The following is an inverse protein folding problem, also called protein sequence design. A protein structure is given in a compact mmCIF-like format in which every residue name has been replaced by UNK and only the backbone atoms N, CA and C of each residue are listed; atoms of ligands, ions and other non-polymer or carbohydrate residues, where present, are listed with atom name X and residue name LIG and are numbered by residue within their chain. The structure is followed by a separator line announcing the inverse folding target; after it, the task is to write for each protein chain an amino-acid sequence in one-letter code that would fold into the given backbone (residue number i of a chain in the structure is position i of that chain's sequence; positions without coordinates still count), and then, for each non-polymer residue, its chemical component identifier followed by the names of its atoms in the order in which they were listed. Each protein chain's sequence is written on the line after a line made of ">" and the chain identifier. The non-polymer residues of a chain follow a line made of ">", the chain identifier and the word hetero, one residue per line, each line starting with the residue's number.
data_IF_406400392946
#
_entry.id   IF_406400392946
#
_cell.length_a   1.000
_cell.length_b   1.000
_cell.length_c   1.000
_cell.angle_alpha   90.00
_cell.angle_beta   90.00
_cell.angle_gamma   90.00
#
_symmetry.space_group_name_H-M   'P 1'
#
loop_
_entity.id
_entity.type
_entity.pdbx_description
1 polymer ?
#
# COMPACT_ATOMS: atom_id res chain seq x y z
N UNK A 1 47.52 -10.31 -29.08
CA UNK A 1 48.46 -11.37 -28.82
C UNK A 1 47.94 -12.88 -28.74
N UNK A 2 46.83 -13.52 -29.50
CA UNK A 2 46.34 -14.86 -29.46
C UNK A 2 45.55 -15.17 -30.52
N UNK A 3 45.69 -14.22 -31.51
CA UNK A 3 44.15 -14.91 -32.38
C UNK A 3 44.93 -15.63 -34.28
N UNK A 4 46.38 -16.27 -33.81
CA UNK A 4 46.80 -16.86 -34.31
C UNK A 4 47.22 -18.14 -33.97
N UNK A 5 46.94 -19.75 -34.92
CA UNK A 5 46.62 -20.88 -34.62
C UNK A 5 45.46 -21.54 -34.50
N UNK A 6 44.21 -21.65 -34.89
CA UNK A 6 43.67 -22.48 -35.08
C UNK A 6 42.93 -22.85 -36.42
N UNK A 7 43.81 -22.79 -37.51
CA UNK A 7 44.24 -23.53 -38.88
C UNK A 7 44.84 -24.98 -38.60
N UNK A 8 44.20 -26.23 -38.08
CA UNK A 8 44.51 -27.24 -38.09
C UNK A 8 44.01 -28.19 -38.91
N UNK A 9 43.99 -28.76 -39.46
CA UNK A 9 43.31 -29.48 -40.93
C UNK A 9 42.19 -30.52 -40.32
N UNK A 10 41.04 -30.46 -41.13
CA UNK A 10 40.38 -31.44 -41.07
C UNK A 10 39.64 -31.84 -42.71
N UNK A 11 40.50 -32.82 -43.02
CA UNK A 11 40.04 -33.94 -43.88
C UNK A 11 38.94 -34.49 -43.30
N UNK A 12 37.91 -34.35 -42.94
CA UNK A 12 36.79 -35.25 -42.62
C UNK A 12 35.81 -35.89 -43.45
N UNK A 13 35.84 -36.66 -43.80
CA UNK A 13 35.13 -37.20 -44.43
C UNK A 13 33.60 -37.00 -44.34
N UNK A 14 32.84 -37.60 -45.25
CA UNK A 14 31.39 -36.76 -45.42
C UNK A 14 30.58 -37.58 -44.12
N UNK A 15 31.20 -38.44 -43.44
CA UNK A 15 30.79 -38.65 -41.85
C UNK A 15 30.71 -37.78 -40.66
N UNK A 16 32.21 -37.38 -40.81
CA UNK A 16 32.24 -35.94 -39.65
C UNK A 16 31.41 -34.21 -39.82
N UNK A 17 31.20 -34.69 -41.25
CA UNK A 17 30.54 -33.09 -41.29
C UNK A 17 28.69 -33.42 -41.27
N UNK A 18 28.05 -34.56 -41.19
CA UNK A 18 26.71 -35.38 -40.91
C UNK A 18 26.90 -35.43 -39.67
N UNK A 19 27.89 -36.05 -38.60
CA UNK A 19 27.83 -35.71 -37.21
C UNK A 19 27.50 -34.43 -36.61
N UNK A 20 28.84 -33.41 -37.19
CA UNK A 20 28.37 -31.93 -37.11
C UNK A 20 27.20 -31.66 -36.79
N UNK A 21 26.51 -31.12 -38.66
CA UNK A 21 25.34 -31.00 -38.55
C UNK A 21 23.96 -31.81 -37.48
N UNK A 22 24.16 -33.09 -36.96
CA UNK A 22 23.45 -33.45 -36.30
C UNK A 22 23.46 -32.71 -35.07
N UNK A 23 24.63 -32.82 -34.13
CA UNK A 23 25.50 -32.09 -32.94
C UNK A 23 24.67 -30.57 -33.10
N UNK A 24 25.03 -29.70 -33.82
CA UNK A 24 24.09 -28.46 -34.34
C UNK A 24 22.92 -28.56 -34.02
N UNK A 25 22.29 -29.76 -35.00
CA UNK A 25 20.52 -29.51 -34.55
C UNK A 25 20.62 -29.92 -33.21
N UNK A 26 20.80 -30.75 -32.60
CA UNK A 26 20.75 -31.23 -31.22
C UNK A 26 20.87 -30.17 -30.12
N UNK A 27 21.61 -29.58 -30.22
CA UNK A 27 21.78 -28.28 -29.69
C UNK A 27 20.64 -26.92 -29.71
N UNK A 28 20.28 -26.82 -31.03
CA UNK A 28 19.22 -25.76 -31.00
C UNK A 28 17.83 -26.36 -31.12
N UNK A 29 17.66 -27.49 -31.02
CA UNK A 29 16.50 -27.90 -30.19
C UNK A 29 16.75 -28.36 -29.22
N UNK A 30 17.52 -28.15 -28.37
CA UNK A 30 17.71 -27.95 -27.09
C UNK A 30 17.43 -27.07 -26.64
N UNK A 31 17.87 -25.97 -27.31
CA UNK A 31 17.62 -24.39 -26.74
C UNK A 31 16.27 -23.75 -27.17
N UNK A 32 15.95 -24.25 -28.17
CA UNK A 32 14.45 -23.88 -28.36
C UNK A 32 13.52 -24.65 -27.33
N UNK A 33 13.67 -26.00 -26.37
CA UNK A 33 13.08 -26.25 -25.35
C UNK A 33 13.11 -26.48 -24.37
N UNK A 34 14.60 -25.25 -24.05
CA UNK A 34 14.84 -24.32 -23.02
C UNK A 34 14.24 -23.06 -22.88
N UNK A 35 13.77 -22.69 -23.71
CA UNK A 35 13.33 -21.31 -24.48
C UNK A 35 11.76 -21.45 -23.97
N UNK A 36 10.89 -22.83 -24.38
CA UNK A 36 9.74 -22.83 -23.95
C UNK A 36 9.28 -23.49 -22.70
N UNK A 37 10.53 -23.85 -21.94
CA UNK A 37 10.52 -24.05 -20.21
C UNK A 37 10.34 -22.58 -20.05
N UNK A 38 11.62 -21.80 -20.23
CA UNK A 38 11.74 -20.82 -19.07
C UNK A 38 10.04 -19.94 -19.33
N UNK A 39 9.49 -19.83 -21.08
CA UNK A 39 8.53 -18.83 -21.58
C UNK A 39 6.83 -19.60 -20.34
N UNK A 40 7.00 -21.02 -20.40
CA UNK A 40 5.74 -21.59 -19.50
C UNK A 40 6.28 -21.48 -18.01
N UNK A 41 7.47 -21.98 -18.02
CA UNK A 41 6.90 -21.21 -16.22
C UNK A 41 7.31 -19.68 -15.73
N UNK A 42 7.25 -18.77 -16.39
CA UNK A 42 6.83 -17.38 -16.36
C UNK A 42 5.59 -17.15 -16.55
N UNK A 43 5.03 -17.62 -17.59
CA UNK A 43 3.42 -17.80 -17.85
C UNK A 43 2.87 -18.17 -16.08
N UNK A 44 3.32 -19.56 -16.17
CA UNK A 44 2.47 -19.98 -14.77
C UNK A 44 2.79 -18.85 -13.53
N UNK A 45 4.14 -18.27 -13.48
CA UNK A 45 4.32 -17.69 -12.28
C UNK A 45 3.50 -16.24 -12.55
N UNK A 46 3.08 -16.00 -13.75
CA UNK A 46 2.47 -14.36 -13.83
C UNK A 46 0.84 -14.77 -13.64
N UNK A 47 0.34 -16.32 -13.59
CA UNK A 47 -1.00 -16.51 -13.50
C UNK A 47 -1.06 -16.83 -12.20
N UNK A 48 -0.42 -17.46 -11.27
CA UNK A 48 -0.49 -17.74 -10.00
C UNK A 48 -0.30 -16.56 -8.90
N UNK A 49 0.90 -15.29 -9.28
CA UNK A 49 1.07 -14.54 -8.59
C UNK A 49 -0.03 -13.35 -8.98
N UNK A 50 -0.64 -13.03 -9.73
CA UNK A 50 -0.95 -12.12 -10.20
C UNK A 50 -2.99 -11.48 -10.61
N UNK A 51 -3.48 -13.16 -10.11
CA UNK A 51 -4.62 -13.16 -10.36
C UNK A 51 -5.47 -12.25 -11.67
N UNK A 52 -4.58 -12.21 -12.80
CA UNK A 52 -5.01 -10.76 -14.16
C UNK A 52 -6.31 -12.04 -14.38
N UNK A 53 -6.81 -12.02 -15.69
CA UNK A 53 -7.82 -12.28 -16.46
C UNK A 53 -7.17 -13.17 -17.32
N UNK A 54 -7.37 -14.29 -17.19
CA UNK A 54 -7.02 -16.06 -17.92
C UNK A 54 -6.66 -15.68 -19.22
N UNK A 55 -7.07 -15.13 -19.80
CA UNK A 55 -7.45 -14.70 -21.60
C UNK A 55 -5.65 -13.51 -21.93
N UNK A 56 -5.98 -12.62 -20.90
CA UNK A 56 -4.45 -11.97 -20.79
C UNK A 56 -2.90 -12.36 -20.32
N UNK A 57 -3.21 -13.32 -19.93
CA UNK A 57 -2.10 -13.37 -19.39
C UNK A 57 -1.54 -15.02 -20.64
N UNK A 58 -2.48 -15.89 -21.37
CA UNK A 58 -2.38 -16.55 -22.18
C UNK A 58 -1.84 -15.82 -23.45
N UNK A 59 -2.74 -14.74 -24.03
CA UNK A 59 -2.31 -14.21 -25.08
C UNK A 59 -0.77 -13.48 -24.56
N UNK A 60 -0.15 -12.85 -23.61
CA UNK A 60 1.12 -12.39 -23.67
C UNK A 60 2.52 -13.66 -23.15
N UNK A 61 1.44 -14.96 -22.73
CA UNK A 61 3.11 -15.58 -22.21
C UNK A 61 2.95 -16.36 -23.95
N UNK A 62 1.78 -16.63 -24.90
CA UNK A 62 2.06 -17.44 -26.37
C UNK A 62 2.92 -16.16 -26.85
N UNK A 63 2.54 -15.17 -27.28
CA UNK A 63 3.58 -14.44 -27.33
C UNK A 63 4.78 -14.07 -27.24
N UNK A 64 5.61 -13.67 -26.05
CA UNK A 64 6.48 -14.10 -25.51
C UNK A 64 7.34 -15.19 -26.03
N UNK A 65 6.30 -16.50 -25.55
CA UNK A 65 7.09 -17.94 -25.65
C UNK A 65 7.39 -17.87 -27.55
N UNK A 66 6.95 -17.55 -28.44
CA UNK A 66 6.95 -17.21 -29.58
C UNK A 66 7.85 -16.12 -29.70
N UNK A 67 8.10 -15.45 -29.34
CA UNK A 67 9.58 -14.43 -29.85
C UNK A 67 10.59 -15.12 -29.35
N UNK A 68 10.51 -15.59 -28.13
CA UNK A 68 11.71 -16.05 -27.67
C UNK A 68 12.25 -17.64 -28.68
N UNK A 69 11.32 -18.30 -28.59
CA UNK A 69 11.34 -19.51 -29.03
C UNK A 69 12.05 -19.37 -30.90
N UNK A 70 11.30 -18.56 -31.49
CA UNK A 70 11.97 -18.18 -32.73
C UNK A 70 13.17 -17.34 -32.87
N UNK A 71 13.50 -16.48 -31.72
CA UNK A 71 14.56 -15.90 -31.69
C UNK A 71 15.89 -16.55 -31.41
N UNK A 72 15.36 -17.79 -30.36
CA UNK A 72 16.89 -18.76 -30.15
C UNK A 72 16.88 -19.80 -31.50
N UNK A 73 15.74 -19.91 -31.88
CA UNK A 73 16.08 -21.00 -33.25
C UNK A 73 16.62 -20.26 -34.63
N UNK A 74 16.27 -19.01 -35.02
CA UNK A 74 17.15 -18.26 -36.17
C UNK A 74 18.46 -17.82 -36.08
N UNK A 75 18.53 -17.20 -34.79
CA UNK A 75 19.74 -15.95 -34.03
C UNK A 75 20.77 -16.68 -33.71
N UNK A 76 22.09 -17.44 -34.04
CA UNK A 76 23.44 -17.71 -33.76
C UNK A 76 23.34 -16.41 -32.67
N UNK A 77 23.45 -15.07 -32.48
CA UNK A 77 23.40 -13.67 -32.08
C UNK A 77 22.74 -13.87 -30.77
N UNK A 78 21.46 -14.19 -30.95
CA UNK A 78 20.78 -14.46 -29.69
C UNK A 78 20.81 -15.85 -28.71
N UNK A 79 21.16 -16.93 -29.49
CA UNK A 79 21.85 -17.97 -28.64
C UNK A 79 23.32 -17.38 -27.63
N UNK A 80 23.88 -16.89 -28.46
CA UNK A 80 25.43 -16.49 -27.59
C UNK A 80 24.77 -15.50 -26.49
N UNK A 81 24.02 -14.43 -26.55
CA UNK A 81 23.35 -13.68 -25.75
C UNK A 81 23.07 -14.20 -24.80
N UNK A 82 21.95 -15.17 -25.40
CA UNK A 82 21.01 -15.86 -23.84
C UNK A 82 22.32 -17.11 -23.26
N UNK A 83 23.19 -17.11 -23.67
CA UNK A 83 23.82 -18.20 -23.22
C UNK A 83 25.18 -17.34 -22.23
N UNK A 84 25.03 -16.29 -22.43
CA UNK A 84 26.41 -15.28 -21.51
C UNK A 84 25.55 -14.45 -20.51
N UNK A 85 24.06 -14.03 -20.57
CA UNK A 85 23.30 -13.82 -19.72
C UNK A 85 22.90 -14.25 -18.71
N UNK A 86 22.65 -15.56 -18.97
CA UNK A 86 22.65 -16.71 -17.87
C UNK A 86 23.30 -16.92 -16.74
N UNK A 87 24.87 -16.80 -17.11
CA UNK A 87 25.89 -16.18 -15.72
C UNK A 87 25.98 -15.65 -15.24
N UNK A 88 25.79 -14.21 -16.51
CA UNK A 88 25.73 -12.69 -15.63
C UNK A 88 24.72 -12.33 -14.87
N UNK A 89 23.43 -13.26 -15.12
CA UNK A 89 22.32 -13.27 -13.93
C UNK A 89 22.75 -13.75 -12.50
N UNK A 90 23.79 -15.00 -12.33
CA UNK A 90 23.86 -15.38 -11.61
C UNK A 90 25.63 -14.80 -10.99
N UNK A 91 25.64 -13.86 -11.39
CA UNK A 91 26.99 -12.53 -10.78
C UNK A 91 25.73 -11.91 -9.48
N UNK A 92 26.98 -10.94 -9.10
CA UNK A 92 26.62 -10.24 -7.56
C UNK A 92 25.65 -9.16 -8.02
N UNK A 93 25.78 -8.80 -9.05
CA UNK A 93 24.71 -8.28 -9.56
C UNK A 93 23.12 -8.39 -9.67
N UNK A 94 23.42 -9.71 -10.84
CA UNK A 94 22.56 -10.38 -11.25
C UNK A 94 21.19 -10.83 -10.10
N UNK A 95 22.18 -11.35 -8.99
CA UNK A 95 21.89 -11.91 -7.76
C UNK A 95 20.95 -10.83 -6.63
N UNK A 96 21.07 -9.80 -6.99
CA UNK A 96 20.83 -8.58 -6.31
C UNK A 96 19.26 -8.15 -6.99
N UNK A 97 19.38 -8.34 -8.43
CA UNK A 97 17.95 -8.00 -8.88
C UNK A 97 17.02 -9.27 -8.85
N UNK A 98 17.33 -10.86 -9.18
CA UNK A 98 16.67 -11.81 -8.56
C UNK A 98 16.48 -11.61 -7.16
N UNK A 99 17.18 -11.34 -6.13
CA UNK A 99 16.13 -11.02 -4.62
C UNK A 99 14.98 -9.94 -5.08
N UNK A 100 15.62 -8.83 -5.51
CA UNK A 100 14.14 -8.23 -5.54
C UNK A 100 13.27 -8.45 -6.39
N UNK A 101 13.56 -8.81 -7.16
CA UNK A 101 11.95 -9.78 -7.82
C UNK A 101 11.21 -10.77 -6.72
N UNK A 102 11.90 -11.34 -6.11
CA UNK A 102 11.84 -12.21 -5.70
C UNK A 102 11.17 -11.55 -4.18
N UNK A 103 11.70 -10.57 -3.77
CA UNK A 103 11.02 -9.62 -2.23
C UNK A 103 9.32 -9.00 -2.87
N UNK A 104 9.43 -8.56 -4.26
CA UNK A 104 8.33 -7.91 -4.56
C UNK A 104 7.02 -9.13 -4.62
N UNK A 105 7.51 -10.03 -5.94
CA UNK A 105 6.37 -11.14 -5.60
C UNK A 105 5.98 -11.68 -4.41
N UNK A 106 6.91 -12.03 -3.16
CA UNK A 106 6.77 -12.29 -2.07
C UNK A 106 5.62 -11.17 -1.50
N UNK A 107 5.91 -10.24 -1.44
CA UNK A 107 5.51 -9.01 -0.48
C UNK A 107 3.93 -8.49 -1.44
N UNK A 108 3.30 -8.99 -2.50
CA UNK A 108 2.53 -8.32 -3.50
C UNK A 108 1.08 -8.76 -2.59
N UNK A 109 1.22 -9.94 -1.80
CA UNK A 109 0.62 -11.25 -0.59
C UNK A 109 0.39 -10.32 0.27
N UNK A 110 1.02 -10.51 1.04
CA UNK A 110 0.81 -9.51 2.14
C UNK A 110 0.58 -8.04 2.50
N UNK A 111 0.74 -7.46 1.67
CA UNK A 111 0.65 -6.31 1.33
C UNK A 111 -0.84 -5.68 1.01
N UNK A 112 -1.52 -6.86 0.35
CA UNK A 112 -2.87 -6.75 -0.23
C UNK A 112 -3.62 -7.39 0.89
N UNK A 113 -3.83 -7.95 1.84
CA UNK A 113 -3.80 -8.86 2.70
C UNK A 113 -3.74 -7.59 4.30
N UNK A 114 -3.30 -7.10 4.37
CA UNK A 114 -2.95 -5.58 5.09
C UNK A 114 -3.96 -4.63 4.83
N UNK A 115 -3.56 -4.05 3.51
CA UNK A 115 -4.63 -2.94 2.89
C UNK A 115 -6.04 -3.63 3.11
N UNK A 116 -6.86 -4.52 2.57
CA UNK A 116 -7.73 -4.93 2.77
C UNK A 116 -8.55 -4.90 4.47
N UNK A 117 -7.31 -5.34 5.64
CA UNK A 117 -8.05 -5.36 6.93
C UNK A 117 -7.80 -4.17 7.54
N UNK A 118 -6.63 -2.64 7.04
CA UNK A 118 -6.58 -1.80 7.57
C UNK A 118 -8.00 -1.07 7.06
N UNK A 119 -8.18 -1.16 5.85
CA UNK A 119 -9.58 -0.64 5.09
C UNK A 119 -10.74 -1.07 5.99
N UNK A 120 -10.89 -2.37 6.10
CA UNK A 120 -12.20 -2.59 7.23
C UNK A 120 -11.96 -2.21 8.44
N UNK A 121 -11.02 -1.95 9.54
CA UNK A 121 -10.60 -1.94 10.69
C UNK A 121 -10.68 0.08 10.26
N UNK A 122 -10.70 0.57 9.72
CA UNK A 122 -10.87 2.06 9.20
C UNK A 122 -12.31 2.40 9.17
N UNK A 123 -13.40 1.41 8.38
CA UNK A 123 -14.89 1.26 8.08
C UNK A 123 -15.17 1.17 9.74
N UNK A 124 -14.94 0.08 10.45
CA UNK A 124 -15.18 -0.20 11.77
C UNK A 124 -15.41 1.10 12.89
N UNK A 125 -14.31 1.74 12.78
CA UNK A 125 -13.95 2.58 13.58
C UNK A 125 -14.37 4.10 13.09
N UNK A 126 -15.11 4.22 11.93
CA UNK A 126 -15.59 5.35 11.41
C UNK A 126 -17.42 4.98 11.74
N UNK A 127 -17.77 3.51 11.91
CA UNK A 127 -18.96 3.28 12.54
C UNK A 127 -19.02 3.53 14.07
N UNK A 128 -17.75 3.06 14.26
CA UNK A 128 -17.80 3.35 16.19
C UNK A 128 -17.78 4.67 16.03
N UNK A 129 -17.28 5.96 15.67
CA UNK A 129 -16.95 7.21 15.56
C UNK A 129 -18.64 7.62 15.51
N UNK A 130 -19.67 7.33 14.64
CA UNK A 130 -20.74 8.17 14.00
C UNK A 130 -21.14 7.57 15.28
N UNK A 131 -21.10 6.23 15.85
CA UNK A 131 -22.14 5.82 17.22
C UNK A 131 -21.69 6.73 18.12
N UNK A 132 -20.52 6.68 18.57
CA UNK A 132 -20.32 7.49 19.22
C UNK A 132 -20.36 8.97 19.44
N UNK A 133 -20.24 9.61 18.61
CA UNK A 133 -20.96 10.77 18.17
C UNK A 133 -22.86 11.01 18.73
N UNK A 134 -23.18 10.42 17.84
CA UNK A 134 -24.91 10.28 17.90
C UNK A 134 -24.84 9.75 19.81
N UNK A 135 -24.20 9.21 20.26
CA UNK A 135 -24.46 8.66 21.95
C UNK A 135 -24.21 10.27 22.64
N UNK A 136 -23.29 10.99 21.90
CA UNK A 136 -22.16 11.82 22.55
C UNK A 136 -23.68 13.33 22.65
N UNK A 137 -24.23 12.86 21.33
CA UNK A 137 -25.41 14.29 21.30
C UNK A 137 -26.58 13.97 22.25
N UNK A 138 -26.88 12.59 22.48
CA UNK A 138 -28.01 12.14 23.29
C UNK A 138 -27.77 12.79 24.38
N UNK A 139 -26.51 12.31 25.48
CA UNK A 139 -26.49 12.66 26.54
C UNK A 139 -25.87 14.18 26.71
N UNK A 140 -25.55 14.90 25.79
CA UNK A 140 -25.34 16.27 26.34
C UNK A 140 -26.68 16.77 26.10
N UNK A 141 -27.96 16.96 25.49
CA UNK A 141 -29.20 17.13 25.54
C UNK A 141 -29.88 16.41 26.37
N UNK A 142 -29.45 15.54 27.40
CA UNK A 142 -29.58 15.02 28.46
C UNK A 142 -29.17 15.89 29.83
N UNK A 143 -27.97 16.10 29.29
CA UNK A 143 -27.28 16.76 30.80
C UNK A 143 -27.64 18.29 30.53
N UNK A 144 -27.84 18.64 29.28
CA UNK A 144 -28.31 20.44 29.17
C UNK A 144 -29.74 20.52 29.79
N UNK A 145 -30.66 20.13 29.65
CA UNK A 145 -31.89 19.42 30.50
C UNK A 145 -32.15 20.48 31.72
N UNK A 146 -31.67 19.96 32.95
CA UNK A 146 -31.28 19.96 33.77
C UNK A 146 -30.94 21.11 33.99
N UNK A 147 -29.95 21.32 33.71
CA UNK A 147 -28.96 22.53 33.64
C UNK A 147 -29.56 23.95 33.67
N UNK A 148 -30.56 24.11 32.65
CA UNK A 148 -31.51 25.50 32.49
C UNK A 148 -32.25 25.69 33.17
N UNK A 149 -32.74 24.74 33.95
CA UNK A 149 -33.68 24.57 35.07
C UNK A 149 -33.19 25.23 36.70
N UNK A 150 -31.84 24.55 36.45
CA UNK A 150 -31.31 25.43 37.73
C UNK A 150 -30.88 26.49 37.25
N UNK A 151 -30.68 27.16 36.17
CA UNK A 151 -29.83 28.52 35.94
C UNK A 151 -31.20 29.72 36.10
N UNK A 152 -32.51 29.19 35.72
CA UNK A 152 -33.52 30.08 36.26
C UNK A 152 -33.70 29.86 37.78
N UNK A 153 -33.76 28.83 38.40
CA UNK A 153 -34.12 28.80 39.69
C UNK A 153 -32.90 29.91 40.79
N UNK A 154 -31.54 29.88 39.95
CA UNK A 154 -30.32 30.66 40.64
C UNK A 154 -30.79 32.18 39.81
N UNK A 155 -31.11 32.21 38.69
CA UNK A 155 -31.40 33.79 38.60
C UNK A 155 -32.68 34.60 39.13
N UNK A 156 -33.77 33.52 39.55
CA UNK A 156 -34.74 34.13 40.46
C UNK A 156 -34.29 34.49 41.90
N UNK A 157 -33.08 33.60 42.01
CA UNK A 157 -32.87 33.80 43.73
C UNK A 157 -31.98 35.07 43.59
N UNK A 158 -31.55 35.11 42.74
CA UNK A 158 -30.43 36.68 42.57
C UNK A 158 -31.22 37.32 42.18
N UNK A 159 -32.20 37.75 41.52
CA UNK A 159 -33.02 39.06 41.38
C UNK A 159 -33.60 38.89 42.27
N UNK A 160 -34.36 38.20 43.25
CA UNK A 160 -34.63 38.67 44.97
C UNK A 160 -33.91 38.91 46.27
N UNK A 161 -32.59 38.04 45.89
CA UNK A 161 -31.50 39.00 46.64
C UNK A 161 -31.21 40.52 46.45
N UNK A 162 -30.82 40.95 44.93
CA UNK A 162 -30.63 42.16 44.66
C UNK A 162 -31.90 43.05 44.83
N UNK A 163 -33.48 42.97 44.49
CA UNK A 163 -34.10 43.59 45.32
C UNK A 163 -34.30 43.79 46.64
N UNK A 164 -34.04 42.80 48.09
CA UNK A 164 -33.52 42.74 49.52
C UNK A 164 -32.63 43.98 49.41
N UNK A 165 -31.46 43.56 49.22
CA UNK A 165 -30.39 44.63 49.29
C UNK A 165 -30.80 46.14 49.02
N UNK A 166 -31.26 46.11 48.02
CA UNK A 166 -31.56 47.66 47.84
C UNK A 166 -32.67 48.53 48.76
N UNK A 167 -33.62 47.25 48.91
CA UNK A 167 -34.79 47.60 50.19
C UNK A 167 -33.72 48.09 51.27
N UNK A 168 -32.57 47.47 52.25
CA UNK A 168 -31.75 47.38 52.76
C UNK A 168 -31.14 48.93 52.71
N UNK A 169 -30.40 49.04 52.03
CA UNK A 169 -29.43 50.18 51.37
C UNK A 169 -30.61 51.51 51.47
N UNK A 170 -31.71 51.49 50.93
CA UNK A 170 -32.51 52.67 50.95
C UNK A 170 -32.91 52.89 52.38
N UNK A 171 -32.86 51.89 53.44
CA UNK A 171 -33.39 52.06 54.75
C UNK A 171 -32.18 52.35 55.61
N UNK A 172 -30.62 51.74 55.57
CA UNK A 172 -29.53 52.67 55.75
C UNK A 172 -29.34 54.05 55.33
N UNK A 173 -29.83 54.06 53.98
CA UNK A 173 -29.60 55.81 53.78
C UNK A 173 -30.49 56.61 54.29
N UNK A 174 -31.84 56.00 54.54
CA UNK A 174 -32.89 56.90 55.34
C UNK A 174 -32.71 57.09 56.61
N UNK A 175 -31.84 56.39 57.71
CA UNK A 175 -31.17 56.74 59.16
C UNK A 175 -30.29 57.34 59.13
N UNK A 176 -29.30 57.19 57.67
CA UNK A 176 -28.22 57.85 57.87
C UNK A 176 -28.78 59.55 57.55
N UNK A 177 -29.52 59.95 56.67
CA UNK A 177 -29.89 60.89 56.63
C UNK A 177 -30.80 61.83 58.09
N UNK A 178 -31.04 60.95 58.44
CA UNK A 178 -31.66 61.48 59.89
C UNK A 178 -30.60 61.43 60.83
N UNK A 179 -29.74 61.34 60.94
CA UNK A 179 -29.02 61.34 61.86
C UNK A 179 -27.95 62.28 61.37
N UNK A 180 -28.09 62.52 60.24
CA UNK A 180 -26.93 63.65 59.59
C UNK A 180 -27.68 65.04 59.89
N UNK A 181 -29.13 64.59 60.08
CA UNK A 181 -29.86 66.30 59.88
C UNK A 181 -29.84 66.75 61.82
N UNK A 182 -29.85 65.70 62.54
CA UNK A 182 -29.26 65.95 63.85
C UNK A 182 -27.96 66.49 64.35
N UNK A 183 -26.92 65.57 63.92
CA UNK A 183 -25.32 66.08 64.02
C UNK A 183 -24.96 68.08 63.29
N UNK A 184 -26.09 68.19 62.87
CA UNK A 184 -25.95 69.36 61.86
C UNK A 184 -26.24 70.63 62.70
N UNK A 185 -27.15 69.98 64.05
CA UNK A 185 -27.70 71.25 64.37
C UNK A 185 -27.01 71.44 65.88
N UNK A 186 -25.54 71.50 65.94
CA UNK A 186 -24.73 71.50 67.13
C UNK A 186 -23.53 72.17 66.76
#
# INVERSE_FOLDING_TARGET
>A
MLFLLRSAGCRGGRGGRVRAHLWEAGLSLAAFGAGLLLASLHGAAALLLHKQPLWFCVYCTVALAGLAAFGMGLSAGVRATVTVMLPSMCSGHGRKLLLLLFASALLTGPLSNTLENTKRAASSLLCGAELAANQTQELMQKAATPLFSVLENIRQISSNAYAVAGRVRGFVEALTESVRHVGVVV
#
